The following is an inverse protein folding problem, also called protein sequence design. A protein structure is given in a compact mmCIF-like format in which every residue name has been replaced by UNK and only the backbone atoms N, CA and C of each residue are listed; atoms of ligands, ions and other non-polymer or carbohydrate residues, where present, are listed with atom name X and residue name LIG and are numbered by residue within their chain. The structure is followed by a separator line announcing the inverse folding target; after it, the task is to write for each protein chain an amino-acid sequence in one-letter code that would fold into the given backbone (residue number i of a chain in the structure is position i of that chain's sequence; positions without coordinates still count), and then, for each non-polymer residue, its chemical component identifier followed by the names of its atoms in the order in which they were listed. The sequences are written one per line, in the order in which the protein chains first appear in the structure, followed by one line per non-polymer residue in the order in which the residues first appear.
data_IF_238254655873
#
_entry.id   IF_238254655873
#
_cell.length_a   1.000
_cell.length_b   1.000
_cell.length_c   1.000
_cell.angle_alpha   90.00
_cell.angle_beta   90.00
_cell.angle_gamma   90.00
#
_symmetry.space_group_name_H-M   'P 1'
#
loop_
_entity.id
_entity.type
_entity.pdbx_description
1 polymer ?
#
# COMPACT_ATOMS: atom_id res chain seq x y z
N UNK A 1 26.93 -37.03 34.15
CA UNK A 1 27.07 -36.60 32.42
C UNK A 1 27.90 -35.63 32.50
N UNK A 2 29.24 -35.04 32.89
CA UNK A 2 30.31 -34.03 32.47
C UNK A 2 30.32 -33.48 31.62
N UNK A 3 29.51 -32.89 30.80
CA UNK A 3 30.05 -32.36 29.40
C UNK A 3 30.80 -31.26 29.86
N UNK A 4 32.23 -31.00 29.76
CA UNK A 4 33.20 -30.25 30.67
C UNK A 4 32.94 -28.47 30.09
N UNK A 5 32.88 -27.77 31.66
CA UNK A 5 32.45 -26.18 31.17
C UNK A 5 33.91 -26.11 30.18
N UNK A 6 34.87 -26.66 29.80
CA UNK A 6 35.91 -26.40 28.26
C UNK A 6 35.15 -26.24 27.01
N UNK A 7 34.37 -27.23 26.89
CA UNK A 7 33.42 -27.45 25.72
C UNK A 7 32.77 -26.44 25.56
N UNK A 8 32.03 -25.79 26.74
CA UNK A 8 30.91 -24.68 26.76
C UNK A 8 31.27 -23.41 26.11
N UNK A 9 32.57 -23.65 26.67
CA UNK A 9 33.07 -22.22 26.56
C UNK A 9 33.83 -22.12 25.01
N UNK A 10 34.03 -22.80 24.49
CA UNK A 10 34.51 -22.79 23.41
C UNK A 10 33.32 -22.80 22.44
N UNK A 11 32.27 -23.58 22.58
CA UNK A 11 30.94 -23.27 21.72
C UNK A 11 29.89 -22.03 21.80
N UNK A 12 30.24 -21.53 23.01
CA UNK A 12 29.98 -20.12 23.10
C UNK A 12 30.79 -19.18 22.51
N UNK A 13 31.82 -18.73 22.68
CA UNK A 13 33.25 -18.08 21.82
C UNK A 13 33.43 -18.17 20.45
N UNK A 14 32.96 -19.51 20.06
CA UNK A 14 33.06 -19.20 18.76
C UNK A 14 31.49 -19.35 18.02
N UNK A 15 30.38 -19.70 18.82
CA UNK A 15 29.47 -18.93 18.67
C UNK A 15 29.28 -17.39 18.64
N UNK A 16 29.74 -16.81 18.87
CA UNK A 16 29.73 -15.04 18.92
C UNK A 16 30.59 -14.43 17.56
N UNK A 17 32.06 -15.23 17.34
CA UNK A 17 32.75 -14.88 16.58
C UNK A 17 31.60 -15.42 15.27
N UNK A 18 31.02 -16.45 14.67
CA UNK A 18 30.11 -17.01 13.95
C UNK A 18 28.94 -15.79 14.28
N UNK A 19 28.35 -15.77 14.90
CA UNK A 19 27.33 -14.61 15.04
C UNK A 19 27.65 -13.02 14.25
N UNK A 20 29.18 -12.81 14.68
CA UNK A 20 29.44 -11.44 14.13
C UNK A 20 29.88 -11.13 12.90
N UNK A 21 30.54 -12.45 12.56
CA UNK A 21 30.69 -12.42 10.63
C UNK A 21 29.80 -12.78 10.15
N UNK A 22 28.20 -13.25 9.98
CA UNK A 22 27.19 -13.43 9.93
C UNK A 22 26.41 -12.33 10.00
N UNK A 23 26.34 -11.55 11.23
CA UNK A 23 25.85 -10.60 10.92
C UNK A 23 26.41 -9.22 10.36
N UNK A 24 27.63 -9.45 10.00
CA UNK A 24 28.23 -8.47 8.88
C UNK A 24 27.72 -8.68 7.73
N UNK A 25 27.17 -9.81 6.86
CA UNK A 25 26.85 -9.97 5.57
C UNK A 25 25.61 -9.66 5.60
N UNK A 26 24.47 -9.55 6.97
CA UNK A 26 23.53 -9.01 7.16
C UNK A 26 23.36 -7.82 7.52
N UNK A 27 24.14 -7.14 7.67
CA UNK A 27 24.32 -5.10 7.91
C UNK A 27 23.39 -4.73 6.49
N UNK A 28 23.74 -5.02 5.48
CA UNK A 28 22.82 -3.85 4.46
C UNK A 28 21.33 -4.61 4.65
N UNK A 29 20.96 -5.25 5.35
CA UNK A 29 19.39 -5.76 5.56
C UNK A 29 19.01 -4.43 6.98
N UNK A 30 19.80 -4.84 7.96
CA UNK A 30 19.67 -3.92 9.14
C UNK A 30 19.96 -2.64 8.43
N UNK A 31 20.49 -1.71 7.73
CA UNK A 31 20.27 -0.56 7.20
C UNK A 31 18.99 -0.07 6.12
N UNK A 32 18.19 -1.23 5.62
CA UNK A 32 17.64 -1.11 5.06
C UNK A 32 16.64 -1.15 5.51
N UNK A 33 15.89 -2.12 7.21
CA UNK A 33 15.07 -1.97 8.19
C UNK A 33 15.08 -0.36 8.66
N UNK A 34 16.47 0.03 8.97
CA UNK A 34 16.71 1.52 9.77
C UNK A 34 15.88 2.24 9.11
N UNK A 35 16.11 2.37 7.07
CA UNK A 35 15.62 3.33 6.62
C UNK A 35 14.16 3.34 6.25
N UNK A 36 13.37 2.13 6.29
CA UNK A 36 12.14 1.67 6.35
C UNK A 36 11.70 2.61 7.55
N UNK A 37 11.92 2.12 8.88
CA UNK A 37 11.66 2.89 10.26
C UNK A 37 11.40 4.28 10.15
N UNK A 38 12.72 4.67 9.72
CA UNK A 38 13.37 6.47 9.71
C UNK A 38 12.28 6.95 8.84
N UNK A 39 11.69 6.67 7.50
CA UNK A 39 11.45 7.38 6.46
C UNK A 39 9.35 7.00 6.49
N UNK A 40 9.24 5.35 6.94
CA UNK A 40 8.17 4.65 6.56
C UNK A 40 7.19 5.46 8.28
N UNK A 41 7.66 5.77 9.26
CA UNK A 41 6.94 5.95 10.32
C UNK A 41 6.63 7.16 9.90
N UNK A 42 7.30 8.32 10.15
CA UNK A 42 7.33 10.17 9.69
C UNK A 42 5.97 9.85 8.21
N UNK A 43 6.51 9.30 7.39
CA UNK A 43 5.77 9.79 6.01
C UNK A 43 4.14 8.97 6.49
N UNK A 44 4.14 7.78 7.52
CA UNK A 44 2.16 7.22 7.46
C UNK A 44 2.08 8.17 8.89
N UNK A 45 2.92 8.52 9.68
CA UNK A 45 2.19 9.56 10.59
C UNK A 45 1.74 11.01 9.86
N UNK A 46 2.29 11.40 9.52
CA UNK A 46 1.35 12.42 8.13
C UNK A 46 0.67 12.19 7.70
N UNK A 47 0.56 11.44 6.99
CA UNK A 47 -0.31 10.64 6.20
C UNK A 47 -1.52 10.83 7.27
N UNK A 48 -1.98 9.72 8.06
CA UNK A 48 -2.63 9.90 9.54
C UNK A 48 -3.44 10.65 9.66
N UNK A 49 -2.07 11.81 9.82
CA UNK A 49 -2.42 13.10 10.31
C UNK A 49 -3.27 13.90 9.47
N UNK A 50 -2.72 14.21 8.65
CA UNK A 50 -3.69 14.57 7.58
C UNK A 50 -5.38 14.43 6.94
N UNK A 51 -5.19 13.06 7.10
CA UNK A 51 -6.53 12.36 6.44
C UNK A 51 -7.34 12.31 7.80
N UNK A 52 -6.93 12.15 8.91
CA UNK A 52 -7.94 12.29 10.07
C UNK A 52 -8.19 13.79 10.79
N UNK A 53 -7.26 14.99 10.52
CA UNK A 53 -8.03 15.48 11.15
C UNK A 53 -8.01 17.20 10.08
N UNK A 54 -7.11 17.34 8.95
CA UNK A 54 -7.12 18.31 8.20
C UNK A 54 -8.31 18.21 7.00
N UNK A 55 -8.25 16.70 6.27
CA UNK A 55 -9.39 16.77 5.02
C UNK A 55 -10.62 16.74 5.71
N UNK A 56 -12.19 17.10 4.42
CA UNK A 56 -13.20 16.81 5.04
C UNK A 56 -13.37 14.88 4.56
N UNK A 57 -14.72 14.64 5.41
CA UNK A 57 -15.29 13.24 5.71
C UNK A 57 -15.06 12.25 4.37
N UNK A 58 -15.22 13.08 3.37
CA UNK A 58 -15.24 11.95 2.24
C UNK A 58 -14.05 11.17 2.13
N UNK A 59 -13.95 9.59 1.58
CA UNK A 59 -13.55 8.72 1.31
C UNK A 59 -11.96 8.78 1.86
N UNK A 60 -11.63 8.38 3.23
CA UNK A 60 -10.99 8.52 3.63
C UNK A 60 -10.48 7.13 3.99
N UNK A 61 -11.03 6.31 4.10
CA UNK A 61 -11.14 4.84 5.11
C UNK A 61 -9.89 3.94 4.30
N UNK A 62 -9.54 4.10 3.36
CA UNK A 62 -8.17 3.48 2.64
C UNK A 62 -7.22 3.78 2.54
N UNK A 63 -7.04 5.25 2.45
CA UNK A 63 -6.14 5.36 2.54
C UNK A 63 -5.56 5.39 4.34
N UNK A 64 -6.58 5.73 5.29
CA UNK A 64 -6.35 5.83 6.66
C UNK A 64 -6.15 4.19 7.25
N UNK A 65 -6.76 3.15 6.33
CA UNK A 65 -5.98 2.31 6.98
C UNK A 65 -4.67 1.22 6.57
N UNK A 66 -4.51 2.01 5.19
CA UNK A 66 -2.93 1.68 4.44
C UNK A 66 -2.27 2.49 5.33
N UNK A 67 -2.27 3.06 5.98
CA UNK A 67 -1.33 4.14 6.33
C UNK A 67 -1.25 3.52 8.06
N UNK A 68 -2.35 2.98 8.66
CA UNK A 68 -2.23 2.36 9.73
C UNK A 68 -1.31 1.07 9.83
N UNK A 69 -2.20 0.09 8.69
CA UNK A 69 -0.77 -1.00 8.32
C UNK A 69 0.69 -0.97 7.77
N UNK A 70 0.68 0.40 7.04
CA UNK A 70 2.20 0.00 6.79
C UNK A 70 2.74 0.93 8.08
N UNK A 71 2.64 1.60 8.98
CA UNK A 71 3.03 2.42 9.96
C UNK A 71 3.04 1.13 10.97
N UNK A 72 2.47 0.34 11.37
CA UNK A 72 2.51 -1.06 12.30
C UNK A 72 3.29 -1.85 11.25
N UNK A 73 3.34 -2.31 9.78
CA UNK A 73 4.77 -3.00 9.17
C UNK A 73 5.81 -1.85 9.54
N UNK A 74 5.97 -0.67 9.43
CA UNK A 74 7.76 -0.14 9.55
C UNK A 74 8.09 -0.49 10.79
N UNK A 75 7.03 -0.28 11.70
CA UNK A 75 7.63 -0.07 13.39
C UNK A 75 7.69 -1.75 13.51
N UNK A 76 6.69 -2.59 13.44
CA UNK A 76 7.02 -4.32 14.18
C UNK A 76 7.90 -4.87 12.93
N UNK A 77 7.39 -4.92 12.12
CA UNK A 77 8.23 -5.79 11.21
C UNK A 77 10.09 -5.38 10.74
N UNK A 78 9.62 -3.96 10.86
CA UNK A 78 11.60 -3.87 11.00
C UNK A 78 11.90 -4.06 12.80
N UNK A 79 10.77 -4.08 13.58
CA UNK A 79 11.60 -4.65 15.17
C UNK A 79 11.83 -5.90 15.00
N UNK A 80 10.58 -6.52 14.35
CA UNK A 80 11.31 -8.45 14.13
C UNK A 80 12.58 -8.99 13.17
N UNK A 81 12.83 -7.96 12.25
CA UNK A 81 13.80 -8.46 11.50
C UNK A 81 14.69 -7.48 11.70
N UNK A 82 15.16 -6.68 12.55
CA UNK A 82 16.23 -6.48 13.37
C UNK A 82 16.89 -7.24 14.73
N UNK A 83 15.53 -7.70 14.78
CA UNK A 83 16.01 -8.69 16.11
C UNK A 83 16.50 -10.03 15.63
N UNK A 84 16.26 -10.66 13.90
CA UNK A 84 16.31 -11.55 13.64
C UNK A 84 17.62 -11.59 13.20
N UNK A 85 18.10 -10.08 12.28
CA UNK A 85 19.50 -10.40 11.86
C UNK A 85 20.32 -10.24 12.81
N UNK A 86 20.01 -9.33 14.24
CA UNK A 86 21.29 -9.68 15.37
C UNK A 86 21.64 -10.66 15.86
N UNK A 87 20.65 -11.92 15.88
CA UNK A 87 20.64 -13.33 16.23
C UNK A 87 20.50 -14.01 15.27
N UNK A 88 21.35 -14.16 13.78
CA UNK A 88 21.49 -14.86 12.96
C UNK A 88 21.61 -16.39 12.93
N UNK A 89 22.39 -16.82 13.89
CA UNK A 89 23.11 -18.23 14.11
C UNK A 89 22.76 -18.57 15.75
N UNK A 90 22.02 -17.87 16.77
CA UNK A 90 21.41 -18.21 17.79
C UNK A 90 20.10 -17.86 18.15
N UNK A 91 19.42 -18.45 17.47
CA UNK A 91 17.89 -18.25 17.60
C UNK A 91 17.60 -19.08 19.16
N UNK A 92 16.80 -18.64 19.84
CA UNK A 92 16.65 -19.64 20.99
C UNK A 92 15.50 -20.44 21.02
N UNK A 93 13.89 -20.03 20.14
CA UNK A 93 12.85 -20.92 20.02
C UNK A 93 12.26 -20.69 19.17
N UNK A 94 11.83 -22.09 18.61
CA UNK A 94 11.08 -22.40 17.37
C UNK A 94 9.85 -21.52 16.77
N UNK A 95 8.96 -20.96 18.13
CA UNK A 95 7.41 -20.02 18.69
C UNK A 95 7.81 -18.76 18.14
N UNK A 96 9.13 -18.19 18.64
CA UNK A 96 9.44 -16.56 18.48
C UNK A 96 9.77 -16.68 16.95
N UNK A 97 10.61 -17.35 16.42
CA UNK A 97 10.84 -17.58 14.48
C UNK A 97 9.80 -17.38 13.83
N UNK A 98 8.73 -18.68 14.30
CA UNK A 98 7.47 -18.82 13.74
C UNK A 98 6.63 -17.73 13.75
N UNK A 99 6.56 -16.82 14.89
CA UNK A 99 6.14 -15.04 15.11
C UNK A 99 6.33 -14.23 14.59
N UNK A 100 7.89 -14.02 14.92
CA UNK A 100 8.74 -13.08 13.63
C UNK A 100 8.26 -13.17 12.60
N UNK A 101 8.83 -14.63 11.97
CA UNK A 101 8.56 -14.21 10.25
C UNK A 101 6.88 -14.33 9.87
N UNK A 102 6.12 -14.97 10.49
CA UNK A 102 4.81 -15.01 10.18
C UNK A 102 4.20 -13.32 10.03
N UNK A 103 4.44 -13.48 11.43
CA UNK A 103 4.14 -11.49 11.37
C UNK A 103 4.40 -10.86 10.25
N UNK A 104 6.06 -10.59 10.41
CA UNK A 104 6.97 -10.29 8.99
C UNK A 104 6.01 -9.73 7.42
N UNK A 105 5.59 -11.85 7.65
CA UNK A 105 4.93 -11.82 6.04
C UNK A 105 3.37 -11.48 5.79
N UNK A 106 2.85 -11.63 7.31
CA UNK A 106 1.18 -10.84 7.46
C UNK A 106 0.97 -9.80 7.32
N UNK A 107 2.03 -8.90 8.04
CA UNK A 107 2.22 -7.01 7.55
C UNK A 107 2.67 -6.61 6.39
N UNK A 108 3.28 -7.93 5.53
CA UNK A 108 3.68 -7.29 3.98
C UNK A 108 2.45 -7.90 3.12
N UNK A 109 2.12 -8.83 3.93
CA UNK A 109 0.58 -9.07 2.86
C UNK A 109 -0.74 -8.16 2.70
N UNK A 110 -0.70 -7.65 4.22
CA UNK A 110 -2.50 -6.98 4.49
C UNK A 110 -1.21 -5.44 3.82
N UNK A 111 -0.19 -5.02 3.95
CA UNK A 111 0.34 -3.99 3.46
C UNK A 111 -0.12 -3.83 1.58
N UNK A 112 0.65 -4.85 0.74
CA UNK A 112 0.20 -5.14 -0.58
C UNK A 112 -1.29 -5.21 -0.73
N UNK A 113 -2.18 -5.42 -0.23
CA UNK A 113 -3.62 -5.55 -0.24
C UNK A 113 -4.45 -4.44 -0.27
N UNK A 114 -3.58 -3.76 0.98
CA UNK A 114 -4.38 -1.98 0.97
C UNK A 114 -3.84 -1.17 -0.14
N UNK A 115 -2.35 -1.61 -0.41
CA UNK A 115 -2.20 -0.19 -1.60
C UNK A 115 -2.91 -1.02 -2.59
N UNK A 116 -3.28 -2.44 -3.04
CA UNK A 116 -4.24 -2.57 -4.26
C UNK A 116 -5.62 -2.66 -4.14
N UNK A 117 -6.06 -1.89 -2.99
CA UNK A 117 -7.64 -1.56 -3.36
C UNK A 117 -7.33 -0.45 -3.22
N UNK A 118 -6.77 0.67 -2.79
CA UNK A 118 -6.57 2.23 -2.79
C UNK A 118 -6.17 2.27 -4.02
N UNK A 119 -5.40 1.78 -4.61
CA UNK A 119 -5.01 2.30 -6.13
C UNK A 119 -6.23 1.34 -6.92
N UNK A 120 -6.76 0.25 -6.87
CA UNK A 120 -7.77 -0.15 -7.51
C UNK A 120 -9.21 1.07 -7.17
N UNK A 121 -9.51 1.38 -6.67
CA UNK A 121 -10.39 2.44 -6.68
C UNK A 121 -10.30 3.10 -6.80
N UNK A 122 -9.11 4.15 -6.79
CA UNK A 122 -8.80 5.18 -7.44
C UNK A 122 -8.91 5.34 -8.99
N UNK A 123 -8.39 4.48 -9.44
CA UNK A 123 -8.46 4.04 -10.94
C UNK A 123 -10.48 3.94 -11.29
N UNK A 124 -11.18 3.03 -10.65
CA UNK A 124 -12.74 3.33 -11.06
C UNK A 124 -13.31 4.60 -10.91
N UNK A 125 -12.93 5.56 -9.89
CA UNK A 125 -13.52 6.43 -9.89
C UNK A 125 -12.94 7.54 -10.99
N UNK A 126 -11.58 7.62 -11.37
CA UNK A 126 -11.30 8.14 -12.31
C UNK A 126 -12.00 7.64 -13.55
N UNK A 127 -12.11 6.19 -14.05
CA UNK A 127 -12.36 5.73 -15.22
C UNK A 127 -13.98 5.80 -15.75
N UNK A 128 -14.41 5.41 -14.07
CA UNK A 128 -15.64 5.49 -14.46
C UNK A 128 -16.42 5.70 -12.99
N UNK A 129 -16.94 7.29 -13.70
CA UNK A 129 -17.32 8.12 -12.57
C UNK A 129 -18.80 7.78 -11.88
N UNK A 130 -19.64 7.16 -12.97
CA UNK A 130 -21.13 7.16 -12.58
C UNK A 130 -21.19 5.77 -11.76
N UNK A 131 -20.17 4.97 -11.92
CA UNK A 131 -20.11 3.80 -11.09
C UNK A 131 -19.30 2.88 -9.63
N UNK A 132 -19.46 4.44 -8.57
CA UNK A 132 -19.05 4.46 -7.67
C UNK A 132 -19.52 3.21 -6.50
N UNK A 133 -18.85 3.07 -6.07
CA UNK A 133 -19.07 1.71 -5.27
C UNK A 133 -19.55 2.07 -3.98
N UNK A 134 -20.42 1.69 -3.20
CA UNK A 134 -20.89 2.69 -1.81
C UNK A 134 -19.82 2.56 -0.92
N UNK A 135 -19.57 3.29 -0.08
CA UNK A 135 -18.92 3.29 1.27
C UNK A 135 -19.07 1.67 1.69
N UNK A 136 -20.10 1.02 1.82
CA UNK A 136 -19.94 -0.07 3.09
C UNK A 136 -19.20 -1.24 2.32
N UNK A 137 -19.52 -1.05 0.88
CA UNK A 137 -19.77 -1.98 -0.10
C UNK A 137 -17.99 -2.42 -0.55
N UNK A 138 -17.22 -0.82 0.11
CA UNK A 138 -15.53 -0.80 -0.12
C UNK A 138 -15.44 -1.44 0.95
N UNK A 139 -15.61 -1.41 1.79
CA UNK A 139 -15.44 -1.71 3.61
C UNK A 139 -15.50 -2.94 3.15
N UNK A 140 -16.32 -3.99 3.31
CA UNK A 140 -17.15 -5.35 3.07
C UNK A 140 -15.63 -5.75 2.11
N UNK A 141 -15.90 -5.28 0.82
CA UNK A 141 -14.51 -5.53 0.02
C UNK A 141 -12.82 -5.41 0.95
N UNK A 142 -12.54 -4.49 1.73
CA UNK A 142 -11.42 -4.64 2.40
C UNK A 142 -11.55 -5.68 3.22
N UNK A 143 -12.28 -5.80 4.29
CA UNK A 143 -12.37 -6.53 5.00
C UNK A 143 -11.97 -7.96 4.51
N UNK A 144 -12.54 -8.44 3.53
CA UNK A 144 -12.46 -9.78 2.78
C UNK A 144 -10.91 -9.82 2.37
N UNK A 145 -10.75 -8.84 1.12
CA UNK A 145 -9.16 -9.18 1.15
C UNK A 145 -8.25 -9.35 1.98
N UNK A 146 -8.16 -8.33 3.30
CA UNK A 146 -7.76 -8.47 4.41
C UNK A 146 -7.60 -10.31 5.25
N UNK A 147 -8.79 -10.33 4.92
CA UNK A 147 -9.32 -11.92 5.72
C UNK A 147 -7.90 -12.78 4.47
N UNK A 148 -7.91 -13.13 3.85
CA UNK A 148 -7.69 -13.34 2.46
C UNK A 148 -6.34 -13.64 2.91
N UNK A 149 -5.57 -12.11 3.29
CA UNK A 149 -3.97 -12.22 3.48
C UNK A 149 -3.66 -12.47 4.65
N UNK A 150 -4.45 -12.47 5.59
CA UNK A 150 -4.49 -13.77 7.08
C UNK A 150 -4.53 -14.69 6.39
N UNK A 151 -4.94 -15.16 5.86
CA UNK A 151 -5.46 -16.64 5.36
C UNK A 151 -3.95 -17.12 4.91
N UNK A 152 -3.47 -16.27 4.07
CA UNK A 152 -2.28 -16.72 2.96
C UNK A 152 -1.03 -16.72 3.54
N UNK A 153 -0.82 -15.94 5.23
CA UNK A 153 -0.15 -16.20 5.82
C UNK A 153 0.08 -16.66 6.79
N UNK A 154 -1.03 -17.92 7.29
CA UNK A 154 -1.10 -18.95 8.24
C UNK A 154 0.36 -19.78 7.83
N UNK A 155 0.28 -20.70 6.99
CA UNK A 155 1.69 -21.14 6.24
C UNK A 155 2.94 -20.60 7.08
N UNK A 156 3.11 -19.76 7.00
CA UNK A 156 4.51 -18.88 7.42
C UNK A 156 4.58 -19.00 9.31
N UNK A 157 3.17 -18.84 10.00
CA UNK A 157 3.53 -19.34 11.21
C UNK A 157 3.55 -20.69 11.33
N UNK A 158 3.63 -21.82 10.59
CA UNK A 158 3.34 -23.46 11.01
C UNK A 158 4.51 -23.85 10.10
N UNK A 159 4.64 -23.88 9.15
CA UNK A 159 6.09 -24.07 8.43
C UNK A 159 7.62 -23.53 9.00
N UNK A 160 8.15 -22.47 9.62
CA UNK A 160 8.94 -21.80 9.85
C UNK A 160 9.42 -22.42 11.66
N UNK A 161 10.26 -22.59 11.73
CA UNK A 161 11.23 -22.67 12.99
C UNK A 161 12.92 -22.66 13.16
N UNK A 162 12.92 -23.18 14.27
CA UNK A 162 14.85 -23.18 14.71
C UNK A 162 15.30 -24.12 13.32
N UNK A 163 16.02 -24.15 12.71
CA UNK A 163 16.81 -24.84 11.23
C UNK A 163 18.16 -24.87 12.55
N UNK A 164 18.96 -26.19 12.40
CA UNK A 164 20.62 -26.51 12.97
C UNK A 164 20.87 -26.07 11.39
N UNK A 165 21.86 -25.25 11.49
CA UNK A 165 23.30 -25.23 10.57
C UNK A 165 24.67 -25.40 11.18
N UNK A 166 25.04 -26.53 10.40
CA UNK A 166 26.26 -27.13 10.39
C UNK A 166 27.21 -25.76 9.48
N UNK A 167 28.24 -25.12 9.80
CA UNK A 167 29.13 -24.71 8.96
C UNK A 167 30.59 -25.14 9.81
N UNK A 168 31.09 -26.04 8.63
CA UNK A 168 32.55 -26.50 8.18
C UNK A 168 33.41 -25.20 8.23
N UNK A 169 34.01 -24.96 9.43
CA UNK A 169 35.20 -24.57 9.54
C UNK A 169 36.79 -24.99 9.20
N UNK A 170 37.92 -24.40 8.70
CA UNK A 170 38.67 -25.22 8.25
C UNK A 170 39.50 -26.69 9.51
N UNK A 171 39.07 -26.33 10.50
CA UNK A 171 39.53 -26.98 11.82
C UNK A 171 38.83 -27.64 12.72
N UNK A 172 37.33 -27.37 12.44
CA UNK A 172 36.19 -27.84 13.32
C UNK A 172 34.69 -27.32 12.48
N UNK A 173 33.78 -27.94 12.91
CA UNK A 173 32.35 -28.18 12.85
C UNK A 173 31.92 -27.31 13.69
N UNK A 174 30.98 -26.09 13.34
CA UNK A 174 30.24 -25.49 14.19
C UNK A 174 28.96 -25.39 14.15
N UNK A 175 28.27 -25.53 14.76
CA UNK A 175 25.99 -26.02 14.97
C UNK A 175 25.90 -24.50 15.75
N UNK A 176 25.48 -23.75 14.75
CA UNK A 176 24.84 -22.74 14.75
C UNK A 176 22.90 -22.81 14.71
N UNK A 177 21.88 -22.62 15.74
CA UNK A 177 20.29 -22.21 15.44
C UNK A 177 19.81 -21.14 14.46
N UNK A 178 19.62 -21.20 13.35
CA UNK A 178 19.09 -20.18 12.55
C UNK A 178 17.37 -20.06 12.47
N UNK A 179 16.72 -18.57 12.14
CA UNK A 179 15.19 -19.13 12.35
C UNK A 179 15.12 -19.40 10.55
N UNK A 180 14.08 -20.65 10.45
CA UNK A 180 14.31 -21.32 8.98
C UNK A 180 13.23 -22.32 8.38
N UNK A 181 13.49 -23.20 7.60
CA UNK A 181 11.97 -24.14 7.86
C UNK A 181 12.61 -24.96 8.95
N UNK A 182 11.65 -25.32 9.74
CA UNK A 182 10.64 -26.27 10.77
C UNK A 182 11.44 -27.70 10.27
N UNK A 183 12.45 -28.82 10.84
CA UNK A 183 13.12 -29.41 10.46
C UNK A 183 11.86 -31.06 10.05
N UNK A 184 10.98 -30.78 10.98
CA UNK A 184 9.43 -31.35 10.61
C UNK A 184 8.67 -31.34 8.94
N UNK A 185 8.93 -30.51 8.34
CA UNK A 185 8.74 -30.13 7.18
C UNK A 185 9.56 -29.81 5.93
N UNK A 186 10.87 -29.80 6.36
CA UNK A 186 11.98 -29.06 5.05
C UNK A 186 12.04 -30.44 4.56
N UNK A 187 11.79 -31.87 4.66
CA UNK A 187 11.92 -32.49 3.33
C UNK A 187 10.59 -32.72 2.69
N UNK A 188 9.81 -32.12 3.26
CA UNK A 188 7.90 -32.32 2.59
C UNK A 188 8.07 -31.44 0.77
N UNK A 189 7.39 -32.00 0.22
CA UNK A 189 7.08 -31.17 -0.95
C UNK A 189 5.82 -30.20 -0.86
N UNK A 190 5.19 -29.76 0.18
CA UNK A 190 5.03 -28.83 0.12
C UNK A 190 5.38 -27.68 1.01
N UNK A 191 6.74 -28.01 1.63
CA UNK A 191 7.23 -26.74 1.72
C UNK A 191 8.44 -26.18 0.69
N UNK A 192 8.39 -26.91 -0.82
CA UNK A 192 9.13 -26.28 -1.92
C UNK A 192 7.99 -25.68 -2.91
N UNK A 193 6.69 -26.29 -2.31
CA UNK A 193 5.45 -26.24 -3.39
C UNK A 193 5.30 -24.26 -2.60
N UNK A 194 4.62 -24.15 -1.74
CA UNK A 194 4.50 -22.80 -1.00
C UNK A 194 5.50 -21.62 -1.77
N UNK A 195 6.17 -21.75 -1.33
CA UNK A 195 7.34 -20.50 -1.91
C UNK A 195 7.12 -20.21 -3.12
N UNK A 196 7.09 -21.57 -3.84
CA UNK A 196 6.77 -20.83 -5.67
C UNK A 196 5.23 -20.78 -5.73
N UNK A 197 3.98 -21.01 -4.86
CA UNK A 197 2.87 -20.33 -5.78
C UNK A 197 2.67 -18.98 -4.72
N UNK A 198 3.18 -18.85 -3.80
CA UNK A 198 3.44 -17.28 -3.09
C UNK A 198 3.79 -16.62 -4.03
N UNK A 199 4.94 -17.16 -4.36
CA UNK A 199 6.15 -16.27 -5.59
C UNK A 199 5.02 -15.74 -6.89
N UNK A 200 4.59 -16.36 -7.28
CA UNK A 200 4.08 -16.98 -8.88
C UNK A 200 2.25 -15.83 -8.36
N UNK A 201 1.57 -15.89 -6.95
CA UNK A 201 1.20 -15.04 -7.06
C UNK A 201 1.44 -13.62 -6.62
N UNK A 202 2.21 -13.07 -6.11
CA UNK A 202 3.11 -11.87 -6.03
C UNK A 202 3.63 -10.96 -7.43
N UNK A 203 3.92 -12.02 -8.11
CA UNK A 203 4.40 -11.67 -9.20
C UNK A 203 3.09 -11.08 -10.42
N UNK A 204 2.49 -12.36 -10.04
CA UNK A 204 0.84 -11.59 -10.76
C UNK A 204 0.18 -10.01 -10.33
N UNK A 205 0.48 -9.94 -8.64
CA UNK A 205 -0.27 -8.99 -8.16
C UNK A 205 0.50 -7.64 -8.74
N UNK A 206 1.93 -7.24 -8.30
CA UNK A 206 2.79 -6.77 -9.00
C UNK A 206 2.86 -6.44 -10.26
N UNK A 207 2.52 -7.12 -11.36
CA UNK A 207 2.05 -7.11 -12.22
C UNK A 207 1.08 -6.25 -13.24
N UNK A 208 0.16 -7.11 -11.80
CA UNK A 208 -1.67 -5.62 -11.99
C UNK A 208 -1.14 -4.73 -11.43
N UNK A 209 -0.69 -4.74 -10.54
CA UNK A 209 -0.44 -3.17 -10.04
C UNK A 209 0.21 -2.44 -10.97
N UNK A 210 1.40 -2.60 -11.28
CA UNK A 210 2.20 -1.66 -12.19
C UNK A 210 1.11 -1.69 -13.68
N UNK A 211 0.53 -2.65 -14.34
CA UNK A 211 -0.23 -2.06 -15.02
C UNK A 211 -1.75 -0.68 -14.88
N UNK A 212 -2.27 -0.78 -13.64
CA UNK A 212 -3.10 0.10 -13.08
C UNK A 212 -2.85 1.35 -12.54
N UNK A 213 -1.43 1.56 -12.21
CA UNK A 213 -0.49 2.86 -11.89
C UNK A 213 -0.41 3.11 -13.38
N UNK A 214 0.19 2.66 -14.36
CA UNK A 214 0.50 3.09 -15.88
C UNK A 214 -0.54 3.71 -16.21
N UNK A 215 -1.57 2.88 -16.20
CA UNK A 215 -3.16 3.62 -16.65
C UNK A 215 -3.48 4.49 -16.13
N UNK A 216 -3.66 5.00 -14.97
CA UNK A 216 -3.89 6.04 -13.81
C UNK A 216 -3.02 6.84 -14.36
N UNK A 217 -1.51 6.76 -14.39
CA UNK A 217 -0.74 7.75 -14.81
C UNK A 217 -1.02 8.50 -16.28
N UNK A 218 -1.24 7.77 -17.23
CA UNK A 218 -1.58 8.17 -18.82
C UNK A 218 -2.76 8.95 -18.60
N UNK A 219 -4.36 8.58 -17.81
CA UNK A 219 -4.99 9.12 -17.89
C UNK A 219 -4.94 10.90 -17.30
N UNK A 220 -4.29 10.78 -16.01
CA UNK A 220 -3.88 11.92 -15.20
C UNK A 220 -3.08 13.07 -16.40
N UNK A 221 -2.46 12.52 -17.26
CA UNK A 221 -1.48 13.09 -18.22
C UNK A 221 -2.27 13.87 -19.29
N UNK A 222 -3.60 12.82 -19.92
CA UNK A 222 -4.22 13.15 -21.09
C UNK A 222 -5.19 14.10 -20.27
N UNK A 223 -5.96 14.34 -19.22
CA UNK A 223 -6.69 15.48 -18.25
C UNK A 223 -5.61 16.92 -18.51
N UNK A 224 -4.59 16.63 -17.87
CA UNK A 224 -3.70 17.77 -17.82
C UNK A 224 -3.24 18.84 -19.11
N UNK A 225 -3.05 17.87 -20.47
CA UNK A 225 -2.92 18.09 -21.67
C UNK A 225 -3.98 18.55 -22.05
N UNK A 226 -5.36 18.63 -21.71
CA UNK A 226 -6.55 18.91 -22.32
C UNK A 226 -7.16 20.11 -21.90
N UNK A 227 -6.49 20.02 -20.23
CA UNK A 227 -6.53 21.98 -19.42
C UNK A 227 -5.88 22.84 -20.02
N UNK A 228 -4.63 22.49 -20.94
CA UNK A 228 -3.61 23.45 -21.72
C UNK A 228 -4.10 23.91 -22.74
N UNK A 229 -5.00 22.92 -23.27
CA UNK A 229 -5.75 23.53 -24.85
C UNK A 229 -6.79 24.46 -24.55
N UNK A 230 -7.42 24.96 -23.49
CA UNK A 230 -8.16 25.70 -23.00
C UNK A 230 -7.70 27.25 -23.25
N UNK A 231 -8.01 27.92 -23.97
CA UNK A 231 -7.46 29.19 -24.95
C UNK A 231 -7.60 30.39 -23.30
N UNK A 232 -6.56 31.00 -23.14
CA UNK A 232 -6.10 31.83 -22.25
C UNK A 232 -7.07 33.20 -22.26
N UNK A 233 -8.50 32.88 -23.19
CA UNK A 233 -9.38 34.15 -23.33
C UNK A 233 -10.46 33.54 -22.09
N UNK A 234 -10.83 32.43 -22.23
CA UNK A 234 -11.66 31.53 -21.18
C UNK A 234 -11.17 31.79 -20.10
N UNK A 235 -9.36 31.94 -19.64
CA UNK A 235 -9.14 31.74 -18.21
C UNK A 235 -9.53 32.73 -17.59
N UNK A 236 -9.72 34.35 -17.88
CA UNK A 236 -9.84 35.44 -16.57
C UNK A 236 -11.86 35.20 -17.06
N UNK A 237 -12.62 34.95 -17.16
CA UNK A 237 -13.74 34.97 -17.16
C UNK A 237 -14.30 33.40 -16.01
N UNK A 238 -13.59 32.56 -16.47
CA UNK A 238 -13.76 31.40 -15.58
C UNK A 238 -13.15 31.76 -14.12
N UNK A 239 -11.98 32.43 -13.55
CA UNK A 239 -11.34 32.67 -12.41
C UNK A 239 -11.77 33.70 -11.60
N UNK A 240 -13.04 34.59 -12.38
CA UNK A 240 -13.97 35.19 -11.31
C UNK A 240 -15.04 35.03 -11.14
N UNK A 241 -15.60 33.34 -11.66
CA UNK A 241 -16.90 32.62 -11.35
C UNK A 241 -15.97 31.78 -10.01
N UNK A 242 -14.45 31.32 -10.38
CA UNK A 242 -14.15 30.57 -8.94
C UNK A 242 -13.37 31.37 -8.47
N UNK A 243 -13.23 32.84 -8.13
CA UNK A 243 -13.19 33.45 -7.01
C UNK A 243 -14.34 33.65 -5.84
N UNK A 244 -15.52 33.66 -6.55
CA UNK A 244 -16.73 33.52 -6.21
C UNK A 244 -17.30 32.47 -5.26
N UNK A 245 -16.54 31.19 -5.81
CA UNK A 245 -17.07 29.82 -5.14
C UNK A 245 -15.32 29.61 -3.89
N UNK A 246 -14.42 30.24 -3.76
CA UNK A 246 -13.63 30.00 -2.80
C UNK A 246 -14.25 30.50 -1.32
N UNK A 247 -15.41 31.06 -1.20
CA UNK A 247 -16.08 30.99 -0.24
C UNK A 247 -17.36 29.89 0.56
N UNK A 248 -16.99 28.59 -0.89
CA UNK A 248 -18.31 27.68 -0.87
C UNK A 248 -17.13 26.64 -1.03
N UNK A 249 -17.79 25.94 0.67
CA UNK A 249 -17.61 24.65 0.74
C UNK A 249 -18.38 23.31 -0.30
N UNK A 250 -18.15 23.37 -1.47
CA UNK A 250 -18.87 22.30 -2.51
C UNK A 250 -17.84 21.58 -3.27
N UNK A 251 -16.81 20.66 -2.88
CA UNK A 251 -15.83 20.06 -3.73
C UNK A 251 -16.59 18.52 -3.25
N UNK A 252 -17.20 18.29 -2.09
CA UNK A 252 -17.67 17.20 -1.34
C UNK A 252 -19.01 16.66 -1.70
N UNK A 253 -20.10 18.38 -2.26
CA UNK A 253 -21.25 17.83 -2.04
C UNK A 253 -22.29 17.94 -3.72
N UNK A 254 -20.97 17.89 -4.41
CA UNK A 254 -21.01 17.80 -5.96
C UNK A 254 -21.40 16.37 -6.10
N UNK A 255 -20.86 15.62 -5.51
CA UNK A 255 -21.16 14.29 -5.96
C UNK A 255 -22.62 13.74 -5.56
N UNK A 256 -23.67 14.49 -5.25
CA UNK A 256 -25.38 13.80 -5.44
C UNK A 256 -25.79 14.58 -6.58
N UNK A 257 -26.17 14.37 -7.27
CA UNK A 257 -27.18 14.44 -8.65
C UNK A 257 -26.51 15.62 -9.34
N UNK A 258 -26.42 15.10 -10.63
CA UNK A 258 -27.31 16.00 -12.01
C UNK A 258 -26.08 16.77 -12.69
N UNK A 259 -24.76 16.72 -12.74
CA UNK A 259 -24.28 16.85 -13.72
C UNK A 259 -23.41 15.84 -14.50
N UNK A 260 -23.57 15.55 -15.50
CA UNK A 260 -22.78 14.93 -16.86
C UNK A 260 -21.69 15.79 -17.51
N UNK A 261 -20.55 15.14 -17.21
CA UNK A 261 -19.52 15.86 -18.13
C UNK A 261 -20.08 14.80 -19.47
N UNK A 262 -20.28 15.48 -20.40
CA UNK A 262 -20.67 14.83 -22.00
C UNK A 262 -19.15 15.75 -22.78
N UNK A 263 -18.63 14.86 -23.55
CA UNK A 263 -17.37 15.68 -23.94
C UNK A 263 -18.40 16.39 -25.36
N UNK A 264 -17.02 17.49 -25.31
CA UNK A 264 -16.56 18.38 -26.50
C UNK A 264 -18.17 19.10 -26.39
N UNK A 265 -19.14 19.23 -26.13
CA UNK A 265 -20.32 20.53 -26.64
C UNK A 265 -21.13 20.35 -25.27
N UNK A 266 -21.82 21.58 -24.46
CA UNK A 266 -23.03 21.88 -24.04
C UNK A 266 -22.60 21.45 -22.14
N UNK A 267 -22.46 22.44 -21.28
CA UNK A 267 -22.51 22.39 -20.06
C UNK A 267 -24.21 22.41 -20.07
N UNK A 268 -25.22 21.46 -20.23
CA UNK A 268 -26.64 21.43 -20.08
C UNK A 268 -26.59 21.92 -18.18
N UNK A 269 -27.32 22.37 -17.71
CA UNK A 269 -27.88 22.50 -16.43
C UNK A 269 -28.60 22.28 -16.66
N UNK A 270 -29.20 21.08 -15.62
CA UNK A 270 -30.64 20.38 -15.67
C UNK A 270 -31.36 20.78 -14.26
N UNK A 271 -31.01 22.30 -14.19
CA UNK A 271 -31.43 23.05 -13.02
C UNK A 271 -32.49 24.19 -12.96
N UNK A 272 -32.34 24.83 -14.69
CA UNK A 272 -33.06 25.74 -14.77
C UNK A 272 -34.57 25.44 -15.45
N UNK A 273 -34.68 23.76 -15.70
CA UNK A 273 -35.88 23.42 -16.23
C UNK A 273 -37.57 23.82 -15.50
N UNK A 274 -36.94 24.29 -13.82
CA UNK A 274 -38.45 24.62 -13.22
C UNK A 274 -38.96 26.00 -13.06
N UNK A 275 -37.65 27.00 -12.93
CA UNK A 275 -38.27 28.24 -13.17
C UNK A 275 -38.64 29.17 -14.91
N UNK A 276 -40.17 28.86 -14.94
CA UNK A 276 -40.88 29.81 -15.98
C UNK A 276 -40.02 31.09 -16.16
N UNK A 277 -39.10 31.35 -17.13
CA UNK A 277 -38.67 32.59 -16.85
C UNK A 277 -39.12 32.98 -18.65
N UNK A 278 -40.31 34.02 -18.53
CA UNK A 278 -40.30 34.34 -19.88
C UNK A 278 -39.63 35.28 -20.20
N UNK A 279 -38.96 34.29 -21.85
CA UNK A 279 -37.64 35.56 -22.31
C UNK A 279 -38.52 36.68 -23.59
N UNK A 280 -39.74 37.19 -23.08
CA UNK A 280 -39.67 37.91 -24.58
C UNK A 280 -38.37 38.75 -24.72
N UNK A 281 -37.63 38.95 -25.84
CA UNK A 281 -37.28 39.76 -26.54
C UNK A 281 -37.51 40.06 -28.26
N UNK A 282 -37.89 40.97 -28.50
CA UNK A 282 -38.95 41.09 -29.67
C UNK A 282 -37.61 41.13 -31.29
N UNK A 283 -38.38 40.66 -32.44
CA UNK A 283 -37.68 41.01 -33.42
C UNK A 283 -37.79 42.76 -33.70
N UNK A 284 -36.80 43.23 -34.07
CA UNK A 284 -36.16 43.91 -34.88
C UNK A 284 -35.90 43.59 -35.91
N UNK A 285 -36.01 44.47 -36.96
CA UNK A 285 -35.81 43.86 -38.21
C UNK A 285 -35.14 44.86 -39.22
N UNK A 286 -34.02 45.38 -38.40
CA UNK A 286 -33.09 46.24 -38.95
C UNK A 286 -31.69 46.47 -38.53
N UNK A 287 -31.20 45.53 -38.19
CA UNK A 287 -29.54 45.43 -37.87
C UNK A 287 -29.19 44.48 -38.40
N UNK A 288 -28.72 43.77 -39.51
CA UNK A 288 -27.52 42.63 -39.46
C UNK A 288 -26.57 42.49 -38.80
N UNK A 289 -26.03 41.73 -37.85
CA UNK A 289 -25.30 40.76 -37.61
C UNK A 289 -24.99 40.61 -36.58
N UNK A 290 -24.47 38.48 -36.31
CA UNK A 290 -23.21 38.37 -35.36
C UNK A 290 -24.15 37.79 -33.78
N UNK A 291 -24.72 36.87 -34.14
CA UNK A 291 -24.13 36.10 -32.67
C UNK A 291 -22.88 36.00 -31.67
N UNK A 292 -22.17 36.53 -30.59
CA UNK A 292 -21.32 36.41 -29.85
C UNK A 292 -22.04 35.19 -28.97
#
# INVERSE_FOLDING_TARGET
MNVSKANYTNITKYGYDLNERVSNIVSMANLLQTMFLLVGVPANCFVLYIYTFKKPKGDRFGVVLSSLVDLTASVFGSACGFAMNTNPVNFYSDSQCAFMLGSNMLLWNLSGVCILNVTTYRYILLRYPLFQLNNRNRQIITVIVMLVAIGFSIPAFIFYGETKIGLRLQNFTAFGKMCGASGILEKGPLFQVYPIVVSVIYTFVFLYLTFIQLRLLVLFYRGLAKMERIPPSFRHGTLAHLKIMDNFKIIDRYADKNFFVIGSDALICKSCEKKSMKITCGTDDRLGKKCL
#
